data_IF_268179653986
#
_entry.id   IF_268179653986
#
_cell.length_a   1.000
_cell.length_b   1.000
_cell.length_c   1.000
_cell.angle_alpha   90.00
_cell.angle_beta   90.00
_cell.angle_gamma   90.00
#
_symmetry.space_group_name_H-M   'P 1'
#
loop_
_entity.id
_entity.type
_entity.pdbx_description
1 polymer ?
#
# COMPACT_ATOMS: atom_id res chain seq x y z
N UNK A 1 34.88 8.96 22.62
CA UNK A 1 34.82 9.49 21.38
C UNK A 1 34.27 10.61 20.33
N UNK A 2 32.85 9.67 20.00
CA UNK A 2 31.69 9.83 19.46
C UNK A 2 31.14 11.13 20.37
N UNK A 3 30.86 11.04 21.74
CA UNK A 3 30.69 11.77 22.00
C UNK A 3 31.18 13.44 22.58
N UNK A 4 32.51 12.88 22.22
CA UNK A 4 33.07 14.30 22.08
C UNK A 4 32.87 14.97 20.81
N UNK A 5 33.32 14.34 19.79
CA UNK A 5 32.82 14.89 18.24
C UNK A 5 31.23 15.34 17.67
N UNK A 6 30.55 14.66 18.79
CA UNK A 6 29.11 15.42 18.46
C UNK A 6 29.36 16.66 19.63
N UNK A 7 29.95 16.79 20.50
CA UNK A 7 30.09 17.92 21.30
C UNK A 7 30.82 19.37 20.67
N UNK A 8 31.81 18.61 20.16
CA UNK A 8 32.78 19.88 19.22
C UNK A 8 31.97 20.10 17.86
N UNK A 9 31.04 18.89 17.26
CA UNK A 9 30.31 19.80 16.28
C UNK A 9 29.46 20.40 16.91
N UNK A 10 28.95 20.84 18.13
CA UNK A 10 27.89 20.87 18.80
C UNK A 10 28.48 22.68 18.77
N UNK A 11 29.19 22.68 19.42
CA UNK A 11 29.94 24.03 19.74
C UNK A 11 30.46 24.95 18.69
N UNK A 12 30.83 23.82 17.35
CA UNK A 12 31.08 24.97 16.32
C UNK A 12 30.16 25.82 15.46
N UNK A 13 28.90 24.53 15.55
CA UNK A 13 27.56 24.77 14.66
C UNK A 13 26.83 26.01 15.57
N UNK A 14 26.89 26.33 17.07
CA UNK A 14 26.55 27.28 18.12
C UNK A 14 27.57 28.67 17.46
N UNK A 15 28.54 28.19 17.40
CA UNK A 15 29.90 29.16 17.04
C UNK A 15 29.30 30.24 15.36
N UNK A 16 28.93 30.03 14.62
CA UNK A 16 28.36 30.52 13.58
C UNK A 16 27.95 31.62 13.59
N UNK A 17 29.00 33.14 13.61
CA UNK A 17 27.90 34.18 13.56
C UNK A 17 27.19 33.91 12.32
N UNK A 18 26.01 35.06 12.95
CA UNK A 18 25.68 35.33 11.42
C UNK A 18 25.65 35.86 10.79
N UNK A 19 26.84 36.58 10.46
CA UNK A 19 28.03 37.61 9.64
C UNK A 19 28.25 36.41 8.10
N UNK A 20 28.57 35.27 8.94
CA UNK A 20 29.05 33.98 7.45
C UNK A 20 28.02 33.50 6.96
N UNK A 21 27.57 33.76 5.78
CA UNK A 21 26.67 33.04 5.11
C UNK A 21 27.17 31.65 4.88
N UNK A 22 27.43 30.85 5.50
CA UNK A 22 27.09 29.17 5.47
C UNK A 22 25.72 29.17 6.21
N UNK A 23 25.68 27.73 5.10
CA UNK A 23 24.41 27.23 5.36
C UNK A 23 24.96 25.47 5.25
N UNK A 24 24.31 25.17 6.22
CA UNK A 24 25.22 23.53 6.50
C UNK A 24 23.63 22.26 6.12
N UNK A 25 23.99 21.74 5.56
CA UNK A 25 23.12 20.41 5.26
C UNK A 25 23.54 18.87 5.92
N UNK A 26 23.06 18.67 6.26
CA UNK A 26 22.94 16.98 6.79
C UNK A 26 21.98 16.24 5.94
N UNK A 27 22.56 14.91 5.79
CA UNK A 27 21.20 14.04 5.58
C UNK A 27 21.94 12.91 6.29
N UNK A 28 20.10 11.73 6.52
CA UNK A 28 20.30 10.75 6.99
C UNK A 28 19.16 9.54 6.91
N UNK A 29 19.29 8.64 6.61
CA UNK A 29 18.65 7.24 6.43
C UNK A 29 17.68 6.68 7.89
N UNK A 30 18.48 7.62 9.05
CA UNK A 30 17.79 6.88 10.20
C UNK A 30 17.77 8.23 11.22
N UNK A 31 16.45 8.78 10.98
CA UNK A 31 16.49 10.11 11.78
C UNK A 31 15.84 10.06 13.58
N UNK A 32 15.55 8.47 13.57
CA UNK A 32 15.45 8.07 15.12
C UNK A 32 16.75 8.08 15.98
N UNK A 33 18.10 7.85 15.21
CA UNK A 33 19.57 7.67 15.86
C UNK A 33 20.27 9.63 16.15
N UNK A 34 19.55 10.06 15.67
CA UNK A 34 20.04 11.42 15.93
C UNK A 34 19.35 12.30 16.97
N UNK A 35 20.70 12.79 18.02
CA UNK A 35 21.31 13.26 18.58
C UNK A 35 19.80 14.61 18.96
N UNK A 36 18.57 14.55 19.62
CA UNK A 36 18.01 15.63 19.97
C UNK A 36 18.38 17.17 19.98
N UNK A 37 20.18 17.16 20.43
CA UNK A 37 20.32 18.32 20.57
C UNK A 37 20.40 18.94 19.05
N UNK A 38 20.71 18.02 18.16
CA UNK A 38 21.58 18.43 16.62
C UNK A 38 20.37 19.43 16.30
N UNK A 39 19.07 19.24 16.57
CA UNK A 39 17.43 19.05 16.12
C UNK A 39 16.78 20.68 16.64
N UNK A 40 17.48 21.10 17.45
CA UNK A 40 17.42 22.55 18.28
C UNK A 40 17.56 23.43 17.10
N UNK A 41 16.86 24.85 17.42
CA UNK A 41 16.45 25.82 17.02
C UNK A 41 18.14 26.21 16.70
N UNK A 42 18.78 27.04 15.72
CA UNK A 42 20.01 27.37 15.56
C UNK A 42 21.00 26.49 15.10
N UNK A 43 20.65 25.15 15.04
CA UNK A 43 21.43 24.20 14.24
C UNK A 43 20.82 23.88 12.92
N UNK A 44 20.32 22.23 13.39
CA UNK A 44 19.41 22.03 12.06
C UNK A 44 17.92 22.37 12.28
N UNK A 45 17.66 23.31 12.11
CA UNK A 45 16.26 23.86 12.14
C UNK A 45 14.83 23.78 11.56
N UNK A 46 15.49 23.58 10.32
CA UNK A 46 14.63 22.99 8.80
C UNK A 46 15.24 21.23 8.61
N UNK A 47 14.29 20.34 9.07
CA UNK A 47 13.79 19.25 8.38
C UNK A 47 12.93 18.94 7.14
N UNK A 48 13.74 17.90 6.35
CA UNK A 48 12.81 17.89 4.81
C UNK A 48 12.80 16.73 4.89
N UNK A 49 11.68 16.17 5.29
CA UNK A 49 11.82 14.72 4.42
C UNK A 49 11.27 14.39 3.39
N UNK A 50 12.61 13.58 2.59
CA UNK A 50 12.04 13.34 1.00
C UNK A 50 11.80 12.23 1.19
N UNK A 51 10.14 11.62 0.68
CA UNK A 51 9.23 10.83 0.57
C UNK A 51 9.56 9.90 -0.84
N UNK A 52 9.25 8.57 -0.89
CA UNK A 52 9.40 8.32 -2.41
C UNK A 52 8.89 8.67 -3.31
N UNK A 53 9.62 8.99 -4.59
CA UNK A 53 8.52 9.91 -5.87
C UNK A 53 7.51 9.29 -6.23
N UNK A 54 6.52 10.20 -6.42
CA UNK A 54 5.34 9.92 -7.16
C UNK A 54 5.30 9.66 -8.97
N UNK A 55 4.39 9.04 -9.37
CA UNK A 55 4.61 8.78 -10.83
C UNK A 55 5.26 9.16 -11.48
N UNK A 56 5.01 10.88 -11.49
CA UNK A 56 5.94 12.05 -12.50
C UNK A 56 7.07 12.44 -11.81
N UNK A 57 7.55 11.54 -10.59
CA UNK A 57 8.73 12.07 -10.21
C UNK A 57 9.59 11.21 -10.66
N UNK A 58 9.09 9.57 -10.42
CA UNK A 58 9.50 8.84 -11.16
C UNK A 58 9.91 8.51 -12.86
N UNK A 59 9.10 9.32 -13.72
CA UNK A 59 9.39 9.59 -14.82
C UNK A 59 10.30 10.59 -15.23
N UNK A 60 10.44 11.67 -14.39
CA UNK A 60 11.82 12.28 -14.40
C UNK A 60 13.09 11.38 -14.19
N UNK A 61 13.42 10.65 -12.82
CA UNK A 61 14.12 10.10 -13.09
C UNK A 61 14.25 9.10 -13.58
N UNK A 62 13.20 8.96 -14.68
CA UNK A 62 14.12 7.79 -15.43
C UNK A 62 14.39 8.44 -16.83
N UNK A 63 13.68 9.94 -17.28
CA UNK A 63 14.48 10.40 -18.44
C UNK A 63 16.03 10.89 -18.32
N UNK A 64 16.05 10.98 -16.92
CA UNK A 64 17.90 11.15 -16.07
C UNK A 64 18.59 10.30 -16.44
N UNK A 65 18.60 9.27 -16.67
CA UNK A 65 18.95 7.71 -16.18
C UNK A 65 19.03 7.08 -17.49
N UNK A 66 17.99 7.05 -18.44
CA UNK A 66 17.64 6.44 -19.56
C UNK A 66 18.53 7.30 -20.73
N UNK A 67 18.65 8.61 -20.31
CA UNK A 67 19.13 9.54 -21.47
C UNK A 67 20.99 8.76 -21.29
N UNK A 68 21.39 8.29 -20.87
CA UNK A 68 22.83 7.48 -20.42
C UNK A 68 22.86 6.76 -21.21
N UNK A 69 22.13 5.53 -21.37
CA UNK A 69 22.16 4.46 -22.44
C UNK A 69 21.62 4.95 -23.27
N UNK A 70 21.60 3.47 -24.63
CA UNK A 70 20.94 3.59 -25.84
C UNK A 70 19.89 2.56 -25.43
N UNK A 71 18.47 3.33 -25.96
CA UNK A 71 17.59 2.99 -25.83
C UNK A 71 16.74 2.75 -27.18
N UNK A 72 15.46 2.29 -27.45
CA UNK A 72 14.53 2.49 -28.22
C UNK A 72 14.13 3.92 -27.67
N UNK A 73 13.68 5.22 -28.97
CA UNK A 73 13.27 6.06 -28.57
C UNK A 73 11.45 6.11 -29.04
N UNK A 74 10.92 4.96 -28.87
CA UNK A 74 9.44 4.63 -28.89
C UNK A 74 9.12 4.06 -27.31
N UNK A 75 10.03 3.92 -26.04
CA UNK A 75 9.49 3.66 -25.69
C UNK A 75 8.82 4.42 -23.95
N UNK A 76 7.44 4.47 -23.89
CA UNK A 76 6.77 5.25 -22.87
C UNK A 76 7.82 4.99 -21.80
N UNK A 77 8.11 6.65 -20.88
CA UNK A 77 8.89 6.57 -19.65
C UNK A 77 7.88 6.76 -18.49
N UNK A 78 6.68 7.03 -19.23
CA UNK A 78 5.45 6.94 -18.05
C UNK A 78 4.92 5.59 -17.89
N UNK A 79 5.13 4.97 -19.03
CA UNK A 79 4.19 3.80 -18.78
C UNK A 79 5.12 2.97 -17.69
N UNK A 80 6.86 2.87 -18.08
CA UNK A 80 8.01 2.57 -16.95
C UNK A 80 7.46 2.97 -15.79
N UNK A 81 7.42 4.47 -15.53
CA UNK A 81 7.08 4.76 -14.06
C UNK A 81 5.71 4.55 -13.63
N UNK A 82 4.34 4.10 -14.20
CA UNK A 82 3.56 3.54 -13.64
C UNK A 82 3.91 1.86 -13.21
N UNK A 83 4.42 1.28 -14.20
CA UNK A 83 4.87 0.02 -13.73
C UNK A 83 6.28 -0.44 -12.69
N UNK A 84 6.82 0.90 -12.09
CA UNK A 84 7.30 0.76 -11.02
C UNK A 84 7.00 1.40 -9.31
N UNK A 85 5.83 1.30 -8.77
CA UNK A 85 5.46 1.79 -7.72
C UNK A 85 6.47 1.30 -6.58
N UNK A 86 6.24 2.44 -5.65
CA UNK A 86 7.09 2.52 -4.60
C UNK A 86 8.77 2.24 -4.91
N UNK A 87 9.15 2.53 -5.96
CA UNK A 87 10.90 2.52 -6.33
C UNK A 87 11.21 3.73 -6.01
N UNK A 88 12.15 3.71 -5.39
CA UNK A 88 13.39 4.89 -5.08
C UNK A 88 14.05 5.63 -6.43
N UNK A 89 14.86 6.77 -6.44
CA UNK A 89 15.50 6.87 -7.37
C UNK A 89 16.66 5.91 -7.77
N UNK A 90 17.09 5.25 -6.53
CA UNK A 90 18.05 4.31 -6.12
C UNK A 90 17.74 3.00 -7.17
N UNK A 91 16.52 2.74 -7.05
CA UNK A 91 16.03 1.49 -7.42
C UNK A 91 15.77 1.36 -8.85
N UNK A 92 15.27 2.90 -9.10
CA UNK A 92 14.97 2.61 -10.86
C UNK A 92 16.61 3.20 -11.90
N UNK A 93 17.70 3.67 -11.11
CA UNK A 93 18.76 3.58 -11.72
C UNK A 93 19.52 2.52 -11.45
N UNK A 94 19.10 1.42 -10.66
CA UNK A 94 19.70 0.05 -10.62
C UNK A 94 19.11 -0.58 -11.53
N UNK A 95 17.36 -0.34 -12.30
CA UNK A 95 16.52 -1.07 -13.09
C UNK A 95 17.28 -0.73 -14.34
N UNK A 96 17.24 0.69 -14.51
CA UNK A 96 17.78 1.11 -15.80
C UNK A 96 19.48 0.35 -16.11
N UNK A 97 20.01 0.42 -15.21
CA UNK A 97 21.98 -0.59 -15.65
C UNK A 97 21.28 -1.90 -15.44
N UNK A 98 20.28 -2.84 -15.10
CA UNK A 98 20.09 -4.27 -15.14
C UNK A 98 19.47 -4.12 -16.55
N UNK A 99 18.46 -3.60 -17.38
CA UNK A 99 17.54 -3.25 -18.32
C UNK A 99 19.05 -3.60 -19.31
N UNK A 100 20.04 -2.62 -19.52
CA UNK A 100 21.08 -2.09 -20.01
C UNK A 100 22.09 -3.53 -20.25
N UNK A 101 22.31 -4.20 -19.43
CA UNK A 101 22.95 -5.52 -18.60
C UNK A 101 22.25 -6.83 -19.99
N UNK A 102 21.10 -6.56 -19.37
CA UNK A 102 19.96 -7.82 -20.55
C UNK A 102 20.23 -7.67 -21.74
N UNK A 103 19.93 -6.13 -22.42
CA UNK A 103 20.13 -6.55 -23.83
C UNK A 103 21.44 -6.54 -24.11
N UNK A 104 22.56 -6.42 -23.53
CA UNK A 104 23.76 -6.06 -23.78
C UNK A 104 24.55 -7.95 -23.89
N UNK A 105 23.76 -8.87 -22.88
CA UNK A 105 23.69 -10.25 -22.57
C UNK A 105 22.85 -10.74 -24.32
N UNK A 106 21.93 -10.28 -24.68
CA UNK A 106 21.13 -10.55 -25.97
C UNK A 106 21.80 -10.30 -27.03
N UNK A 107 22.81 -9.69 -26.82
CA UNK A 107 23.40 -8.90 -28.10
C UNK A 107 22.68 -8.30 -28.93
N UNK A 108 21.70 -6.98 -28.39
CA UNK A 108 21.04 -6.16 -28.78
C UNK A 108 22.02 -4.94 -29.22
N UNK A 109 21.60 -4.09 -29.91
CA UNK A 109 22.36 -2.65 -29.99
C UNK A 109 21.37 -1.74 -28.85
N UNK A 110 20.64 -1.92 -28.75
CA UNK A 110 19.61 -1.24 -27.40
C UNK A 110 18.73 -1.57 -26.92
N UNK A 111 18.47 -1.19 -25.66
CA UNK A 111 17.83 -1.25 -24.78
C UNK A 111 15.98 -1.21 -25.38
N UNK A 112 15.21 -1.93 -25.46
CA UNK A 112 13.88 -2.41 -25.49
C UNK A 112 12.95 -2.53 -24.21
N UNK A 113 11.38 -2.26 -24.70
CA UNK A 113 10.48 -1.97 -23.38
C UNK A 113 10.96 -3.79 -22.68
N UNK A 114 10.45 -5.15 -23.46
CA UNK A 114 10.70 -6.04 -22.57
C UNK A 114 12.20 -6.27 -21.92
N UNK A 115 13.34 -5.80 -22.55
CA UNK A 115 14.53 -5.86 -21.43
C UNK A 115 14.68 -4.74 -19.82
N UNK A 116 13.13 -3.85 -20.32
CA UNK A 116 13.23 -3.08 -18.93
C UNK A 116 12.04 -4.06 -18.02
N UNK A 117 11.33 -4.75 -18.87
CA UNK A 117 9.90 -5.43 -18.27
C UNK A 117 10.71 -6.75 -17.30
N UNK A 118 11.58 -7.11 -17.68
CA UNK A 118 12.49 -8.44 -17.37
C UNK A 118 13.75 -7.24 -16.30
N UNK A 119 14.03 -6.60 -16.82
CA UNK A 119 15.08 -5.76 -15.05
C UNK A 119 14.33 -5.36 -13.98
N UNK A 120 12.97 -4.84 -14.31
CA UNK A 120 11.71 -4.64 -13.08
C UNK A 120 11.73 -6.22 -12.28
N UNK A 121 11.53 -6.73 -13.23
CA UNK A 121 10.98 -8.04 -12.53
C UNK A 121 12.13 -8.78 -11.94
N UNK A 122 13.63 -8.37 -12.00
CA UNK A 122 14.66 -9.25 -11.30
C UNK A 122 15.13 -8.21 -10.36
N UNK A 123 14.34 -7.02 -10.33
CA UNK A 123 15.18 -5.64 -9.26
C UNK A 123 13.57 -5.81 -8.20
N UNK A 124 12.57 -6.18 -8.45
CA UNK A 124 11.41 -6.70 -7.39
C UNK A 124 11.69 -7.86 -7.11
N UNK A 125 11.69 -8.67 -7.37
CA UNK A 125 11.62 -10.36 -7.66
C UNK A 125 13.18 -11.37 -7.21
N UNK A 126 13.65 -10.72 -7.52
CA UNK A 126 15.14 -11.11 -7.37
C UNK A 126 15.56 -12.05 -8.99
N UNK A 127 16.50 -12.64 -9.18
CA UNK A 127 16.97 -13.16 -10.39
C UNK A 127 16.30 -14.41 -10.02
N UNK A 128 15.73 -14.89 -11.70
CA UNK A 128 15.36 -16.03 -11.42
C UNK A 128 16.41 -17.32 -11.11
N UNK A 129 15.93 -18.30 -10.86
CA UNK A 129 16.47 -19.65 -10.20
C UNK A 129 16.10 -20.57 -11.07
N UNK A 130 16.32 -20.61 -12.17
CA UNK A 130 15.72 -21.73 -13.54
C UNK A 130 16.41 -22.81 -13.28
N UNK A 131 17.79 -23.20 -12.26
CA UNK A 131 18.58 -24.32 -11.58
C UNK A 131 18.12 -24.99 -10.83
N UNK A 132 16.94 -24.43 -10.17
CA UNK A 132 16.32 -25.23 -8.69
C UNK A 132 15.48 -26.44 -9.91
N UNK A 133 15.62 -28.12 -9.17
CA UNK A 133 14.68 -28.89 -9.34
C UNK A 133 13.93 -29.01 -8.66
N UNK A 134 12.35 -28.80 -9.30
CA UNK A 134 11.31 -28.85 -8.91
C UNK A 134 10.71 -29.86 -9.15
N UNK A 135 10.07 -30.84 -8.02
CA UNK A 135 9.28 -32.10 -8.65
C UNK A 135 8.04 -31.19 -9.49
N UNK A 136 7.53 -32.26 -10.50
CA UNK A 136 6.68 -31.91 -11.49
C UNK A 136 5.04 -32.09 -10.45
N UNK A 137 4.97 -32.39 -9.10
CA UNK A 137 3.77 -32.31 -8.56
C UNK A 137 4.11 -31.45 -8.07
N UNK A 138 5.36 -30.54 -7.43
CA UNK A 138 5.51 -29.37 -7.07
C UNK A 138 5.08 -28.39 -7.84
N UNK A 139 5.61 -28.55 -9.08
CA UNK A 139 5.00 -27.64 -10.08
C UNK A 139 3.62 -27.15 -10.47
N UNK A 140 3.00 -28.48 -10.49
CA UNK A 140 1.76 -28.65 -10.42
C UNK A 140 0.96 -28.10 -9.37
N UNK A 141 1.20 -28.45 -8.31
CA UNK A 141 0.37 -27.46 -7.34
C UNK A 141 0.82 -25.91 -7.19
N UNK A 142 1.94 -25.69 -7.48
CA UNK A 142 2.55 -24.00 -7.44
C UNK A 142 1.50 -23.27 -8.43
N UNK A 143 1.24 -24.00 -9.74
CA UNK A 143 0.67 -23.30 -10.76
C UNK A 143 -1.23 -23.57 -10.44
N UNK A 144 -1.70 -24.55 -9.48
CA UNK A 144 -2.97 -24.05 -8.80
C UNK A 144 -2.94 -22.80 -8.04
N UNK A 145 -2.27 -23.15 -7.18
CA UNK A 145 -1.68 -21.81 -6.45
C UNK A 145 -1.82 -20.19 -7.15
N UNK A 146 -0.94 -20.37 -8.19
CA UNK A 146 -1.22 -18.95 -8.45
C UNK A 146 -2.27 -18.99 -9.65
N UNK A 147 -2.62 -20.02 -10.29
CA UNK A 147 -4.03 -19.97 -10.53
C UNK A 147 -5.05 -19.14 -9.63
N UNK A 148 -5.74 -19.47 -8.64
CA UNK A 148 -6.23 -19.42 -8.11
C UNK A 148 -6.13 -17.60 -7.00
N UNK A 149 -4.88 -17.47 -7.03
CA UNK A 149 -4.55 -15.69 -7.16
C UNK A 149 -5.24 -14.95 -8.17
N UNK A 150 -4.55 -15.39 -9.57
CA UNK A 150 -4.89 -14.82 -10.76
C UNK A 150 -6.15 -15.04 -10.92
N UNK A 151 -6.99 -15.68 -10.70
CA UNK A 151 -8.62 -15.87 -10.95
C UNK A 151 -9.41 -14.96 -9.97
N UNK A 152 -9.02 -15.16 -8.84
CA UNK A 152 -9.80 -13.68 -7.58
C UNK A 152 -8.90 -12.40 -8.00
N UNK A 153 -7.78 -12.19 -8.65
CA UNK A 153 -7.80 -10.67 -9.40
C UNK A 153 -8.21 -10.68 -10.20
N UNK A 154 -9.17 -11.14 -11.35
CA UNK A 154 -9.64 -11.41 -12.45
C UNK A 154 -11.02 -11.27 -12.11
N UNK A 155 -11.97 -11.63 -10.48
CA UNK A 155 -13.02 -11.53 -10.42
C UNK A 155 -13.36 -10.19 -9.40
N UNK A 156 -12.55 -10.01 -8.84
CA UNK A 156 -13.04 -8.94 -7.49
C UNK A 156 -12.83 -8.00 -8.09
N UNK A 157 -13.67 -6.53 -7.98
CA UNK A 157 -13.38 -5.37 -8.06
C UNK A 157 -12.99 -4.21 -8.14
N UNK A 158 -12.22 -4.69 -6.92
CA UNK A 158 -11.02 -3.50 -6.26
C UNK A 158 -10.04 -4.12 -5.59
N UNK A 159 -9.71 -5.09 -6.87
CA UNK A 159 -8.04 -5.33 -6.26
C UNK A 159 -7.24 -4.72 -7.00
N UNK A 160 -5.93 -3.81 -7.07
CA UNK A 160 -5.03 -4.12 -7.91
C UNK A 160 -4.94 -4.32 -9.45
N UNK A 161 -4.48 -3.75 -10.24
CA UNK A 161 -4.67 -4.64 -11.91
C UNK A 161 -3.82 -5.43 -12.02
N UNK A 162 -3.78 -6.49 -12.73
CA UNK A 162 -3.22 -8.23 -12.86
C UNK A 162 -2.40 -7.81 -13.72
N UNK A 163 -0.94 -7.62 -13.75
CA UNK A 163 0.10 -7.67 -14.54
C UNK A 163 0.56 -8.67 -15.23
N UNK A 164 0.95 -9.62 -14.54
CA UNK A 164 1.62 -11.01 -14.93
C UNK A 164 1.57 -12.46 -13.79
N UNK A 165 1.43 -13.62 -14.15
CA UNK A 165 1.78 -14.68 -13.51
C UNK A 165 2.37 -15.23 -13.87
N UNK A 166 3.38 -16.13 -12.81
CA UNK A 166 4.61 -17.50 -13.29
C UNK A 166 4.70 -18.30 -12.23
N UNK A 167 5.18 -19.27 -12.20
CA UNK A 167 5.86 -20.14 -11.45
C UNK A 167 7.14 -20.62 -11.95
N UNK A 168 7.96 -19.70 -12.20
CA UNK A 168 9.33 -19.69 -12.31
C UNK A 168 9.88 -19.42 -11.06
N UNK A 169 10.67 -20.02 -10.57
CA UNK A 169 11.20 -19.38 -9.22
C UNK A 169 11.72 -18.40 -9.24
N UNK A 170 11.38 -17.18 -8.49
CA UNK A 170 12.64 -16.22 -7.84
C UNK A 170 12.76 -15.93 -6.59
N UNK A 171 13.67 -15.41 -6.35
CA UNK A 171 14.36 -14.71 -4.56
C UNK A 171 13.93 -16.68 -3.73
N UNK A 172 13.11 -16.18 -3.25
CA UNK A 172 12.68 -17.42 -2.08
C UNK A 172 11.04 -17.57 -2.31
N UNK A 173 10.33 -17.32 -3.51
CA UNK A 173 9.37 -17.53 -4.20
C UNK A 173 8.99 -18.62 -5.12
N UNK A 174 8.58 -19.62 -5.31
CA UNK A 174 8.44 -20.66 -6.22
C UNK A 174 7.36 -20.49 -7.62
N UNK A 175 6.73 -19.23 -7.15
CA UNK A 175 5.96 -18.42 -8.05
C UNK A 175 4.84 -17.03 -7.73
N UNK A 176 4.29 -16.32 -8.26
CA UNK A 176 4.33 -15.07 -7.68
C UNK A 176 3.01 -14.62 -8.98
N UNK A 177 1.94 -14.22 -8.58
CA UNK A 177 0.84 -13.50 -8.92
C UNK A 177 1.23 -11.78 -8.44
N UNK A 178 1.13 -11.25 -10.08
CA UNK A 178 1.58 -9.75 -10.04
C UNK A 178 0.27 -8.99 -10.35
N UNK A 179 0.29 -8.08 -9.29
CA UNK A 179 -0.85 -7.06 -9.33
C UNK A 179 0.02 -5.48 -9.54
N UNK A 180 -0.12 -4.70 -10.14
CA UNK A 180 0.57 -3.09 -10.08
C UNK A 180 -0.54 -2.27 -9.30
N UNK A 181 -0.55 -1.90 -7.87
CA UNK A 181 -1.05 -1.04 -7.35
C UNK A 181 -1.19 0.39 -8.07
N UNK A 182 -3.05 0.95 -7.90
CA UNK A 182 -3.29 2.00 -8.64
C UNK A 182 -2.25 3.46 -8.34
N UNK A 183 -1.86 3.88 -9.30
CA UNK A 183 -1.39 5.65 -8.51
C UNK A 183 -1.98 6.30 -7.72
N UNK A 184 -1.34 6.91 -6.53
CA UNK A 184 -2.24 8.13 -5.40
C UNK A 184 -3.27 7.83 -4.75
N UNK A 185 -3.66 6.26 -4.57
CA UNK A 185 -4.42 5.54 -3.35
C UNK A 185 -3.74 5.82 -2.22
N UNK A 186 -4.06 6.73 -1.55
CA UNK A 186 -3.21 6.99 0.52
C UNK A 186 -4.07 6.82 1.61
N UNK A 187 -5.47 6.18 0.60
CA UNK A 187 -6.21 5.32 1.73
C UNK A 187 -6.66 4.02 1.41
N UNK A 188 -7.07 3.12 2.02
CA UNK A 188 -7.55 1.93 1.92
C UNK A 188 -9.05 1.68 2.13
N UNK A 189 -10.26 1.52 1.37
CA UNK A 189 -11.68 1.20 1.57
C UNK A 189 -11.53 0.01 2.30
N UNK A 190 -12.73 -0.54 3.19
CA UNK A 190 -12.77 -1.92 3.39
C UNK A 190 -13.16 -2.92 2.51
N UNK A 191 -14.38 -2.17 1.51
CA UNK A 191 -14.42 -3.00 0.67
C UNK A 191 -13.20 -3.75 -0.37
N UNK A 192 -11.87 -3.12 -0.58
CA UNK A 192 -10.38 -3.07 -1.06
C UNK A 192 -10.12 -4.12 -0.24
N UNK A 193 -9.93 -4.33 1.40
CA UNK A 193 -9.48 -4.63 1.98
C UNK A 193 -10.35 -6.12 2.18
N UNK A 194 -11.81 -6.49 1.80
CA UNK A 194 -12.15 -7.70 1.70
C UNK A 194 -11.65 -8.18 0.64
N UNK A 195 -11.26 -7.75 -0.18
CA UNK A 195 -11.39 -7.95 -1.68
C UNK A 195 -9.78 -8.69 -1.74
N UNK A 196 -9.03 -7.94 -1.47
CA UNK A 196 -7.57 -8.65 -1.24
C UNK A 196 -7.25 -9.54 0.14
N UNK A 197 -8.04 -9.61 0.89
CA UNK A 197 -8.21 -10.97 1.58
C UNK A 197 -8.53 -11.74 1.02
N UNK A 198 -9.82 -12.17 0.02
CA UNK A 198 -10.01 -12.71 -0.70
C UNK A 198 -9.09 -13.54 -1.91
N UNK A 199 -8.78 -12.18 -2.48
CA UNK A 199 -7.57 -12.61 -3.10
C UNK A 199 -6.10 -13.34 -2.74
N UNK A 200 -5.68 -12.91 -1.42
CA UNK A 200 -4.55 -13.70 -0.91
C UNK A 200 -5.03 -15.04 -0.35
N UNK A 201 -6.28 -15.32 -0.02
CA UNK A 201 -6.91 -16.90 -0.02
C UNK A 201 -6.87 -17.52 -1.18
N UNK A 202 -6.77 -17.29 -2.44
CA UNK A 202 -7.18 -17.85 -3.67
C UNK A 202 -6.75 -18.86 -3.48
N UNK A 203 -5.08 -18.94 -3.50
CA UNK A 203 -3.58 -20.00 -3.56
C UNK A 203 -4.08 -21.09 -2.88
N UNK A 204 -4.71 -20.86 -1.50
CA UNK A 204 -4.75 -22.08 -0.61
C UNK A 204 -6.03 -22.63 -0.84
N UNK A 205 -7.47 -21.68 -0.90
CA UNK A 205 -8.23 -22.21 -1.77
C UNK A 205 -8.43 -22.96 -2.76
N UNK A 206 -7.27 -22.22 -3.76
CA UNK A 206 -7.55 -23.19 -4.47
C UNK A 206 -6.56 -24.63 -4.40
N UNK A 207 -5.49 -24.61 -3.64
CA UNK A 207 -4.97 -26.41 -3.35
C UNK A 207 -6.03 -27.06 -2.66
N UNK A 208 -7.24 -26.94 -1.89
CA UNK A 208 -7.85 -27.18 -1.36
C UNK A 208 -9.05 -27.67 -2.08
N UNK A 209 -9.24 -26.98 -3.14
CA UNK A 209 -10.05 -27.57 -3.69
C UNK A 209 -9.66 -28.57 -5.04
N UNK A 210 -8.35 -28.44 -5.37
CA UNK A 210 -7.63 -29.37 -6.41
C UNK A 210 -7.30 -30.66 -5.71
N UNK A 211 -6.63 -30.31 -4.73
CA UNK A 211 -6.22 -31.40 -4.25
C UNK A 211 -6.88 -32.39 -2.86
N UNK A 212 -7.59 -31.97 -2.15
CA UNK A 212 -8.40 -31.88 -1.09
C UNK A 212 -7.57 -30.94 0.23
N UNK A 213 -8.43 -31.51 1.00
CA UNK A 213 -7.45 -30.50 2.90
C UNK A 213 -6.70 -31.12 3.11
N UNK A 214 -6.58 -32.76 3.03
CA UNK A 214 -5.42 -33.30 3.39
C UNK A 214 -4.28 -32.47 2.85
N UNK A 215 -3.91 -32.48 1.17
CA UNK A 215 -2.87 -31.87 0.38
C UNK A 215 -2.46 -30.55 0.38
N UNK A 216 -3.20 -30.08 1.46
CA UNK A 216 -2.88 -28.38 1.14
C UNK A 216 -1.14 -28.25 1.75
N UNK A 217 -0.67 -26.69 1.45
CA UNK A 217 0.75 -27.13 1.46
C UNK A 217 1.28 -25.85 2.31
N UNK A 218 2.23 -25.73 2.58
CA UNK A 218 3.09 -25.20 3.63
C UNK A 218 3.16 -23.31 2.62
N UNK A 219 2.81 -23.68 1.43
CA UNK A 219 3.09 -22.43 0.64
C UNK A 219 2.02 -21.12 0.70
N UNK A 220 0.87 -21.40 0.77
CA UNK A 220 -0.12 -20.21 1.89
C UNK A 220 0.49 -19.71 2.75
N UNK A 221 1.72 -20.14 3.79
CA UNK A 221 1.34 -19.50 5.27
C UNK A 221 1.90 -17.83 4.90
N UNK A 222 2.31 -17.08 4.29
CA UNK A 222 2.74 -16.28 4.23
C UNK A 222 1.09 -14.68 3.62
N UNK A 223 0.73 -15.68 2.88
CA UNK A 223 -1.03 -15.40 2.83
C UNK A 223 -1.69 -15.04 3.86
N UNK A 224 -1.52 -16.48 4.16
CA UNK A 224 -2.84 -16.32 5.72
C UNK A 224 -2.21 -15.56 6.63
N UNK A 225 -1.05 -15.38 6.44
CA UNK A 225 -0.19 -14.06 7.69
C UNK A 225 -0.86 -13.05 7.51
N UNK A 226 -0.47 -12.75 5.74
CA UNK A 226 -1.01 -11.13 6.09
C UNK A 226 -2.68 -11.29 5.91
N UNK A 227 -3.51 -12.29 5.35
CA UNK A 227 -4.86 -11.86 5.70
C UNK A 227 -5.43 -11.76 7.17
N UNK A 228 -4.52 -12.45 8.23
CA UNK A 228 -4.38 -12.45 9.43
C UNK A 228 -4.41 -10.89 10.10
N UNK A 229 -3.62 -10.35 9.73
CA UNK A 229 -2.66 -9.28 9.77
C UNK A 229 -4.22 -8.18 9.37
N UNK A 230 -3.73 -8.30 8.47
CA UNK A 230 -5.20 -7.05 7.69
C UNK A 230 -6.67 -7.03 8.44
N UNK A 231 -7.08 -8.35 8.48
CA UNK A 231 -8.11 -8.46 9.59
C UNK A 231 -7.66 -7.57 10.97
N UNK A 232 -6.93 -8.21 11.21
CA UNK A 232 -6.39 -6.99 12.83
C UNK A 232 -6.21 -5.74 12.37
N UNK A 233 -5.92 -5.23 11.77
CA UNK A 233 -5.59 -3.48 11.46
C UNK A 233 -7.17 -3.67 11.19
N UNK A 234 -8.29 -4.08 9.94
CA UNK A 234 -8.75 -3.59 10.37
C UNK A 234 -9.79 -3.58 11.64
N UNK A 235 -10.01 -4.29 12.60
CA UNK A 235 -10.65 -4.48 13.63
C UNK A 235 -9.59 -3.75 14.80
N UNK A 236 -8.64 -3.81 14.78
CA UNK A 236 -7.81 -2.60 16.14
C UNK A 236 -7.64 -1.32 15.60
N UNK A 237 -6.53 -1.21 14.60
CA UNK A 237 -6.44 0.16 14.09
C UNK A 237 -7.70 0.98 13.69
N UNK A 238 -8.32 0.78 11.85
CA UNK A 238 -9.03 1.25 11.08
C UNK A 238 -10.90 1.31 11.53
N UNK A 239 -11.08 0.64 12.47
CA UNK A 239 -12.54 0.66 13.45
C UNK A 239 -13.14 0.33 12.37
N UNK A 240 -12.80 -0.63 11.49
CA UNK A 240 -13.64 -0.93 10.17
C UNK A 240 -14.94 -2.55 10.83
N UNK A 241 -15.02 -3.14 11.91
CA UNK A 241 -16.03 -3.52 12.41
C UNK A 241 -17.02 -3.62 13.29
N UNK A 242 -17.60 -4.50 13.39
CA UNK A 242 -19.00 -4.43 14.68
C UNK A 242 -18.52 -3.95 15.49
N UNK A 243 -17.61 -4.02 16.43
CA UNK A 243 -16.99 -2.88 17.42
C UNK A 243 -17.32 -1.06 17.15
N UNK A 244 -17.31 -1.04 16.14
CA UNK A 244 -17.49 0.87 15.87
C UNK A 244 -15.81 1.09 15.82
N UNK A 245 -15.77 2.64 15.58
CA UNK A 245 -14.82 3.44 14.99
C UNK A 245 -13.79 3.47 16.37
N UNK A 246 -13.11 2.59 17.03
CA UNK A 246 -12.96 2.36 18.04
C UNK A 246 -10.91 1.92 17.73
N UNK A 247 -10.42 2.36 18.33
CA UNK A 247 -8.63 2.22 18.02
C UNK A 247 -8.31 1.01 19.67
N UNK A 248 -8.08 -0.21 19.18
CA UNK A 248 -7.38 -0.89 20.00
C UNK A 248 -6.07 -1.41 20.21
N UNK A 249 -5.59 -0.81 21.46
CA UNK A 249 -4.10 -1.13 21.58
C UNK A 249 -3.42 -0.12 21.12
N UNK A 250 -2.12 0.31 21.97
CA UNK A 250 -1.38 1.14 21.73
C UNK A 250 -0.38 1.15 20.49
N UNK A 251 0.07 2.00 19.37
CA UNK A 251 0.80 2.01 18.72
C UNK A 251 2.13 1.57 19.46
N UNK A 252 2.96 0.90 19.00
CA UNK A 252 4.49 0.64 19.15
C UNK A 252 5.07 2.04 19.42
N UNK A 253 5.31 2.32 20.71
CA UNK A 253 6.54 3.72 20.32
C UNK A 253 7.98 2.75 20.09
N UNK A 254 8.29 3.76 19.62
CA UNK A 254 9.77 2.89 19.27
C UNK A 254 10.66 2.67 20.78
N UNK A 255 11.51 1.70 21.12
CA UNK A 255 11.81 0.56 22.23
C UNK A 255 13.34 2.03 22.52
N UNK A 256 13.30 2.84 22.77
CA UNK A 256 14.22 3.50 23.78
C UNK A 256 14.86 2.34 24.59
N UNK A 257 16.09 1.92 24.29
CA UNK A 257 17.30 1.15 24.86
C UNK A 257 16.82 0.83 26.51
N UNK A 258 16.14 -0.81 26.69
CA UNK A 258 16.70 -1.35 27.95
C UNK A 258 15.88 -1.59 28.90
N UNK A 259 14.19 -1.43 28.88
CA UNK A 259 13.00 -1.57 28.94
C UNK A 259 12.53 -2.57 28.10
N UNK A 260 12.19 -4.06 28.60
CA UNK A 260 11.15 -4.95 28.67
C UNK A 260 9.70 -4.65 28.88
N UNK A 261 9.56 -3.51 27.67
CA UNK A 261 7.91 -3.34 28.29
C UNK A 261 6.57 -4.67 28.46
N UNK A 262 6.42 -5.01 29.14
CA UNK A 262 5.39 -5.86 29.37
C UNK A 262 4.19 -4.58 28.26
N UNK A 263 3.86 -6.15 27.37
CA UNK A 263 2.39 -5.89 26.20
C UNK A 263 1.23 -5.48 27.36
N UNK A 264 1.26 -4.26 28.16
CA UNK A 264 -0.01 -3.71 28.28
C UNK A 264 -1.32 -4.00 27.36
N UNK A 265 -2.06 -5.13 27.45
CA UNK A 265 -3.48 -4.77 26.78
C UNK A 265 -4.48 -3.23 27.42
N UNK A 266 -4.36 -2.49 26.47
CA UNK A 266 -5.26 -1.23 27.19
C UNK A 266 -6.62 -1.47 27.22
N UNK A 267 -7.26 -2.91 27.03
CA UNK A 267 -8.17 -3.27 26.74
C UNK A 267 -8.69 -4.65 27.49
N UNK A 268 -9.84 -4.51 27.92
CA UNK A 268 -10.24 -5.92 29.20
C UNK A 268 -10.34 -7.63 28.31
N UNK A 269 -10.23 -8.85 28.77
CA UNK A 269 -10.15 -9.94 28.27
C UNK A 269 -11.43 -10.08 27.11
N UNK A 270 -12.72 -9.60 27.61
CA UNK A 270 -13.88 -9.47 27.11
C UNK A 270 -13.91 -8.95 25.64
N UNK A 271 -13.31 -8.28 25.45
CA UNK A 271 -13.02 -7.11 24.41
C UNK A 271 -12.12 -7.63 23.61
N UNK A 272 -10.69 -8.50 24.22
CA UNK A 272 -9.73 -9.09 23.48
C UNK A 272 -10.12 -10.28 22.67
N UNK A 273 -11.35 -11.73 23.36
CA UNK A 273 -12.61 -12.40 23.41
C UNK A 273 -13.11 -11.59 21.70
N UNK A 274 -13.52 -10.62 22.08
CA UNK A 274 -14.43 -9.78 20.55
C UNK A 274 -14.09 -9.15 19.61
N UNK A 275 -12.53 -9.21 19.77
CA UNK A 275 -11.59 -9.03 18.47
C UNK A 275 -11.00 -9.75 18.08
N UNK A 276 -11.02 -10.87 18.59
CA UNK A 276 -10.45 -12.22 18.16
C UNK A 276 -11.86 -13.00 17.29
N UNK A 277 -12.68 -13.04 17.57
CA UNK A 277 -14.33 -13.26 17.49
C UNK A 277 -14.73 -12.45 15.59
N UNK A 278 -14.30 -11.28 15.93
CA UNK A 278 -14.06 -10.51 15.01
C UNK A 278 -13.17 -10.44 13.53
N UNK A 279 -12.19 -10.99 14.41
CA UNK A 279 -10.50 -11.06 12.95
C UNK A 279 -11.03 -12.39 12.12
N UNK A 280 -11.36 -13.48 13.42
CA UNK A 280 -12.27 -14.84 12.43
C UNK A 280 -13.48 -14.26 11.56
N UNK A 281 -14.14 -13.57 12.03
CA UNK A 281 -15.33 -13.66 11.19
C UNK A 281 -14.89 -12.93 9.79
N UNK A 282 -14.25 -11.83 9.63
CA UNK A 282 -13.49 -11.41 8.90
C UNK A 282 -12.64 -12.64 7.54
N UNK A 283 -11.59 -13.23 7.98
CA UNK A 283 -11.40 -14.09 7.37
C UNK A 283 -12.07 -15.34 6.99
N UNK A 284 -13.03 -15.61 7.79
CA UNK A 284 -14.15 -16.55 7.49
C UNK A 284 -14.39 -16.43 6.25
N UNK A 285 -15.41 -15.19 6.17
CA UNK A 285 -16.29 -14.46 5.09
C UNK A 285 -15.37 -14.06 4.08
N UNK A 286 -14.28 -13.79 3.96
CA UNK A 286 -13.23 -14.02 2.98
C UNK A 286 -12.90 -15.15 2.42
N UNK A 287 -12.78 -16.46 3.52
CA UNK A 287 -12.14 -17.75 2.64
C UNK A 287 -13.89 -18.25 1.92
N UNK A 288 -14.59 -17.91 2.55
CA UNK A 288 -16.54 -18.68 2.11
C UNK A 288 -16.52 -18.10 0.66
N UNK A 289 -16.30 -16.81 0.42
CA UNK A 289 -16.48 -16.09 -0.58
C UNK A 289 -15.16 -16.15 -1.94
N UNK A 290 -14.43 -16.93 -1.44
CA UNK A 290 -13.16 -17.39 -2.54
C UNK A 290 -13.60 -19.04 -2.58
N UNK A 291 -13.90 -19.70 -1.86
CA UNK A 291 -14.21 -20.66 -2.48
C UNK A 291 -15.73 -20.87 -3.10
N UNK A 292 -16.88 -20.18 -2.95
CA UNK A 292 -17.79 -20.01 -4.07
C UNK A 292 -17.41 -19.40 -5.16
N UNK A 293 -16.44 -18.17 -5.37
CA UNK A 293 -16.06 -18.00 -6.91
C UNK A 293 -15.36 -18.99 -7.20
N UNK A 294 -14.37 -19.46 -6.68
CA UNK A 294 -13.63 -20.78 -6.83
C UNK A 294 -14.25 -21.84 -7.92
N UNK A 295 -15.32 -21.96 -7.35
CA UNK A 295 -16.29 -23.20 -7.59
C UNK A 295 -17.02 -22.85 -9.23
N UNK A 296 -17.67 -21.62 -8.87
CA UNK A 296 -18.51 -21.13 -9.81
C UNK A 296 -17.74 -20.80 -11.18
N UNK A 297 -16.35 -20.71 -11.18
CA UNK A 297 -15.73 -20.55 -12.77
C UNK A 297 -14.30 -21.34 -12.30
N UNK A 298 -14.87 -22.99 -11.83
CA UNK A 298 -13.97 -23.92 -12.18
C UNK A 298 -13.38 -24.15 -13.32
N UNK A 299 -14.19 -23.80 -14.40
CA UNK A 299 -13.72 -24.36 -16.31
C UNK A 299 -12.24 -23.20 -15.92
N UNK A 300 -12.64 -21.56 -15.51
CA UNK A 300 -11.07 -20.93 -16.01
C UNK A 300 -10.25 -20.78 -15.18
N UNK A 301 -10.52 -22.11 -14.12
CA UNK A 301 -9.68 -22.14 -13.21
C UNK A 301 -8.88 -23.38 -13.72
N UNK A 302 -9.32 -24.24 -14.28
CA UNK A 302 -8.15 -25.27 -14.85
C UNK A 302 -8.00 -24.86 -16.04
N UNK A 303 -8.03 -24.28 -16.77
CA UNK A 303 -7.98 -23.54 -18.06
C UNK A 303 -6.68 -23.01 -17.45
N UNK A 304 -6.78 -21.88 -16.94
CA UNK A 304 -5.41 -20.77 -16.11
C UNK A 304 -4.72 -21.83 -15.35
N UNK A 305 -4.35 -22.80 -14.56
CA UNK A 305 -3.61 -23.40 -14.02
C UNK A 305 -3.15 -24.50 -15.00
N UNK A 306 -3.69 -25.15 -15.98
CA UNK A 306 -3.16 -26.01 -17.37
C UNK A 306 -2.19 -25.41 -17.83
N UNK A 307 -2.34 -23.90 -18.17
CA UNK A 307 -1.44 -23.31 -19.28
C UNK A 307 -0.74 -22.31 -18.71
N UNK A 308 -0.86 -22.02 -17.19
CA UNK A 308 0.71 -21.79 -16.81
C UNK A 308 1.32 -22.79 -16.27
N UNK A 309 0.96 -23.98 -15.84
CA UNK A 309 1.71 -25.48 -16.20
C UNK A 309 2.88 -25.71 -17.39
N UNK A 310 2.15 -25.91 -18.55
CA UNK A 310 2.69 -26.14 -19.70
C UNK A 310 4.01 -24.88 -20.05
N UNK A 311 3.15 -23.47 -19.95
CA UNK A 311 4.09 -21.81 -20.22
C UNK A 311 5.06 -21.32 -18.98
N UNK A 312 4.68 -21.92 -17.78
CA UNK A 312 5.50 -21.66 -16.92
C UNK A 312 5.13 -19.98 -16.57
N UNK A 313 4.38 -18.82 -17.07
CA UNK A 313 4.20 -17.80 -17.07
C UNK A 313 3.38 -17.43 -17.94
N UNK A 314 1.94 -16.66 -17.61
CA UNK A 314 1.00 -15.59 -18.43
C UNK A 314 1.37 -14.62 -18.47
N UNK A 315 1.22 -13.69 -19.79
CA UNK A 315 0.52 -12.38 -19.54
C UNK A 315 -0.73 -11.92 -19.29
N UNK A 316 -0.76 -10.99 -19.65
CA UNK A 316 -2.11 -10.44 -19.14
C UNK A 316 -3.41 -11.01 -20.42
N UNK A 317 -2.35 -11.18 -21.76
CA UNK A 317 -3.58 -11.08 -22.83
C UNK A 317 -3.45 -12.39 -22.83
N UNK A 318 -2.88 -13.49 -22.49
CA UNK A 318 -3.49 -14.94 -22.23
C UNK A 318 -4.15 -14.66 -21.03
N UNK A 319 -4.39 -14.02 -19.83
CA UNK A 319 -5.21 -14.23 -18.93
C UNK A 319 -6.33 -13.67 -19.02
N UNK A 320 -6.64 -12.73 -20.08
CA UNK A 320 -7.77 -12.00 -21.18
C UNK A 320 -8.24 -13.27 -21.94
N UNK A 321 -7.86 -13.61 -22.43
CA UNK A 321 -8.24 -14.79 -23.38
C UNK A 321 -8.90 -16.15 -22.52
N UNK A 322 -8.04 -16.61 -21.51
CA UNK A 322 -9.06 -17.58 -20.70
C UNK A 322 -9.74 -17.37 -20.52
N UNK A 323 -10.28 -15.91 -19.31
CA UNK A 323 -10.87 -15.77 -19.02
C UNK A 323 -12.33 -15.13 -19.35
N UNK A 324 -11.87 -14.92 -20.68
CA UNK A 324 -12.92 -14.42 -21.65
C UNK A 324 -13.29 -12.96 -21.27
N UNK A 325 -12.03 -11.84 -20.59
CA UNK A 325 -12.27 -10.88 -19.77
C UNK A 325 -11.76 -9.82 -20.73
N UNK A 326 -11.75 -8.57 -20.51
CA UNK A 326 -11.12 -7.37 -20.67
C UNK A 326 -10.27 -6.66 -19.69
N UNK A 327 -9.47 -6.86 -19.21
CA UNK A 327 -8.50 -6.38 -18.45
C UNK A 327 -8.33 -4.33 -18.49
N UNK A 328 -8.77 -4.03 -18.07
CA UNK A 328 -8.59 -2.04 -18.20
C UNK A 328 -7.69 -1.73 -17.36
N UNK A 329 -6.25 -1.73 -18.35
CA UNK A 329 -5.44 -1.69 -18.21
C UNK A 329 -4.45 0.33 -17.60
N UNK A 330 -5.80 0.79 -18.02
CA UNK A 330 -5.59 2.46 -17.58
C UNK A 330 -6.90 2.43 -16.05
N UNK A 331 -7.72 2.13 -16.52
CA UNK A 331 -9.27 2.64 -15.18
C UNK A 331 -8.88 1.37 -14.09
N UNK A 332 -8.50 0.60 -13.58
CA UNK A 332 -8.24 -0.36 -13.12
C UNK A 332 -9.96 -1.43 -13.61
N UNK A 333 -10.65 -1.13 -14.15
CA UNK A 333 -11.93 -1.34 -14.27
C UNK A 333 -11.87 -2.97 -15.45
N UNK A 334 -12.13 -4.07 -14.94
CA UNK A 334 -12.62 -5.58 -15.76
C UNK A 334 -13.93 -4.90 -16.24
N UNK A 335 -13.96 -5.15 -17.94
CA UNK A 335 -14.89 -5.11 -18.58
C UNK A 335 -14.95 -7.06 -19.41
N UNK A 336 -15.55 -7.28 -19.49
CA UNK A 336 -16.02 -8.14 -20.02
C UNK A 336 -16.61 -8.17 -21.44
N UNK A 337 -16.35 -9.01 -22.04
CA UNK A 337 -15.85 -9.24 -23.61
C UNK A 337 -17.61 -9.94 -24.02
N UNK A 338 -18.44 -9.78 -23.05
CA UNK A 338 -19.70 -10.17 -24.07
C UNK A 338 -20.67 -10.15 -22.45
N UNK A 339 -22.10 -10.38 -22.68
CA UNK A 339 -23.06 -10.49 -22.29
C UNK A 339 -22.67 -10.94 -21.11
N UNK A 340 -22.61 -9.82 -19.97
CA UNK A 340 -22.87 -10.16 -18.41
C UNK A 340 -23.09 -11.62 -18.00
N UNK A 341 -21.45 -12.79 -17.67
CA UNK A 341 -21.41 -13.25 -16.67
C UNK A 341 -21.94 -13.02 -15.35
N UNK A 342 -22.73 -13.34 -14.56
CA UNK A 342 -22.99 -12.93 -13.08
C UNK A 342 -22.23 -12.52 -12.28
N UNK A 343 -21.77 -11.39 -12.76
CA UNK A 343 -20.21 -10.86 -11.90
C UNK A 343 -21.24 -10.67 -10.10
N UNK A 344 -20.12 -11.64 -9.59
CA UNK A 344 -20.31 -11.61 -8.84
C UNK A 344 -20.26 -9.89 -7.53
N UNK A 345 -21.65 -9.14 -8.17
CA UNK A 345 -22.24 -7.93 -7.22
C UNK A 345 -22.54 -8.87 -5.67
N UNK A 346 -22.07 -9.91 -5.12
CA UNK A 346 -22.58 -9.96 -3.86
C UNK A 346 -21.74 -8.81 -3.11
N UNK A 347 -22.64 -7.46 -2.80
CA UNK A 347 -22.45 -7.22 -1.45
C UNK A 347 -22.77 -8.24 -0.91
N UNK A 348 -21.79 -8.23 -0.11
CA UNK A 348 -21.60 -8.80 1.24
C UNK A 348 -22.84 -8.17 1.85
N UNK A 349 -23.94 -8.60 1.63
CA UNK A 349 -25.35 -8.27 3.13
C UNK A 349 -24.66 -8.48 4.09
N UNK A 350 -23.81 -7.53 4.93
CA UNK A 350 -23.98 -7.41 6.20
C UNK A 350 -25.37 -7.34 6.44
N UNK A 351 -26.57 -8.39 6.70
CA UNK A 351 -27.47 -7.81 6.92
C UNK A 351 -27.88 -7.06 8.45
N UNK A 352 -27.10 -6.79 8.94
CA UNK A 352 -26.69 -5.85 10.41
C UNK A 352 -26.20 -4.59 10.02
N UNK A 353 -25.67 -4.68 8.77
CA UNK A 353 -25.51 -3.04 8.72
C UNK A 353 -26.24 -2.69 7.29
N UNK A 354 -27.19 -1.92 7.74
CA UNK A 354 -28.14 -0.94 6.98
C UNK A 354 -27.37 0.07 6.63
N UNK A 355 -26.50 0.27 5.19
CA UNK A 355 -25.60 1.39 4.49
C UNK A 355 -27.14 2.32 4.34
N UNK A 356 -27.50 3.21 5.30
CA UNK A 356 -28.33 4.17 5.04
C UNK A 356 -27.91 4.95 3.44
N UNK A 357 -28.81 4.75 2.33
CA UNK A 357 -28.61 5.05 1.32
C UNK A 357 -27.63 6.30 1.21
N UNK A 358 -26.67 6.26 0.30
CA UNK A 358 -26.54 7.78 0.32
C UNK A 358 -27.03 8.84 -0.41
N UNK A 359 -28.03 8.47 -1.07
CA UNK A 359 -28.84 9.32 -1.97
C UNK A 359 -29.81 9.98 -0.48
N UNK A 360 -30.29 9.35 0.06
CA UNK A 360 -31.00 10.46 1.18
C UNK A 360 -30.86 10.93 1.81
N UNK A 361 -28.90 10.82 2.37
CA UNK A 361 -28.22 11.54 3.09
C UNK A 361 -27.83 12.66 1.79
N UNK A 362 -27.96 12.35 1.04
CA UNK A 362 -27.45 13.88 0.13
C UNK A 362 -28.99 15.12 -0.30
N UNK A 363 -30.39 13.90 -0.04
CA UNK A 363 -31.14 15.03 0.16
C UNK A 363 -31.62 15.57 1.36
N UNK A 364 -31.36 14.78 2.69
CA UNK A 364 -31.21 15.62 3.78
C UNK A 364 -30.22 16.64 4.03
N UNK A 365 -29.34 17.01 3.70
CA UNK A 365 -28.16 17.68 3.57
C UNK A 365 -28.43 18.90 3.09
N UNK A 366 -28.57 18.46 1.73
CA UNK A 366 -28.93 19.57 0.34
C UNK A 366 -30.16 20.42 0.54
N UNK A 367 -31.66 19.85 1.29
CA UNK A 367 -32.74 20.21 1.07
C UNK A 367 -33.20 20.64 2.64
N UNK A 368 -32.51 20.74 3.74
CA UNK A 368 -32.56 21.27 4.81
C UNK A 368 -32.10 22.65 4.63
N UNK A 369 -33.83 23.61 4.83
CA UNK A 369 -33.26 24.98 4.79
C UNK A 369 -32.73 25.15 6.46
N UNK A 370 -31.27 25.67 6.17
CA UNK A 370 -30.23 26.61 7.10
C UNK A 370 -32.08 27.37 8.17
N UNK A 371 -32.05 26.44 9.28
CA UNK A 371 -32.34 27.31 10.65
C UNK A 371 -31.44 27.83 11.12
N UNK A 372 -31.54 29.26 10.82
CA UNK A 372 -31.26 30.68 11.67
C UNK A 372 -31.12 30.54 12.94
N UNK A 373 -30.46 30.11 13.53
CA UNK A 373 -30.18 29.93 15.22
C UNK A 373 -30.15 31.27 15.79
N UNK A 374 -31.02 31.59 16.37
CA UNK A 374 -31.09 32.87 17.22
C UNK A 374 -30.39 32.67 18.10
N UNK A 375 -29.48 33.73 18.22
CA UNK A 375 -28.58 33.91 19.13
C UNK A 375 -29.11 34.31 20.62
N UNK A 376 -29.20 33.30 21.49
CA UNK A 376 -29.74 33.86 22.99
C UNK A 376 -28.90 34.42 22.70
N UNK A 377 -29.96 35.37 24.22
CA UNK A 377 -29.70 36.92 24.54
C UNK A 377 -28.34 36.90 25.97
N UNK A 378 -28.20 36.06 25.80
CA UNK A 378 -26.96 35.64 27.41
C UNK A 378 -25.51 35.63 26.17
N UNK A 379 -25.22 35.67 24.77
CA UNK A 379 -24.51 35.74 23.75
C UNK A 379 -24.23 37.21 23.72
N UNK A 380 -25.29 38.04 23.30
CA UNK A 380 -25.22 39.79 23.45
C UNK A 380 -24.81 40.21 24.74
N UNK A 381 -25.03 40.28 25.72
CA UNK A 381 -24.50 40.36 27.30
C UNK A 381 -22.62 40.30 27.22
N UNK A 382 -22.43 39.13 26.81
CA UNK A 382 -20.78 38.84 27.04
C UNK A 382 -20.24 39.76 26.11
N UNK A 383 -20.74 40.41 24.67
CA UNK A 383 -20.28 40.74 23.78
C UNK A 383 -20.19 42.06 24.44
N UNK A 384 -21.14 43.06 24.83
CA UNK A 384 -21.13 43.77 25.15
C UNK A 384 -20.66 44.26 26.50
N UNK A 385 -19.88 43.45 27.20
CA UNK A 385 -19.34 43.28 28.28
C UNK A 385 -17.42 43.54 27.95
N UNK A 386 -17.05 43.02 27.07
CA UNK A 386 -15.65 42.69 26.12
C UNK A 386 -15.37 44.51 25.89
N UNK A 387 -16.88 45.16 24.88
CA UNK A 387 -16.64 46.25 24.00
C UNK A 387 -16.40 46.79 25.23
N UNK A 388 -16.41 47.27 26.26
CA UNK A 388 -16.61 48.26 27.55
C UNK A 388 -15.60 48.02 28.15
N UNK A 389 -14.70 46.60 28.52
CA UNK A 389 -13.12 46.83 29.23
C UNK A 389 -12.14 47.29 28.10
N UNK A 390 -12.65 47.01 26.80
CA UNK A 390 -11.62 47.20 25.51
C UNK A 390 -11.52 49.24 25.27
N UNK A 391 -12.37 49.93 25.55
CA UNK A 391 -12.54 51.31 25.89
C UNK A 391 -11.70 51.52 27.20
N UNK A 392 -11.88 51.17 28.21
CA UNK A 392 -10.47 51.89 28.97
C UNK A 392 -9.43 51.84 29.10
N UNK A 393 -8.68 51.48 28.09
CA UNK A 393 -7.23 51.01 28.20
C UNK A 393 -6.64 51.86 27.13
N UNK A 394 -7.33 53.01 26.49
CA UNK A 394 -6.30 53.95 25.91
C UNK A 394 -5.59 55.37 26.88
N UNK A 395 -4.61 54.44 27.36
CA UNK A 395 -4.45 55.77 28.09
C UNK A 395 -3.12 56.49 27.38
N UNK A 396 -2.56 57.59 27.39
CA UNK A 396 -1.62 58.10 26.66
C UNK A 396 -0.34 58.33 27.15
N UNK A 397 0.37 57.88 26.26
CA UNK A 397 2.15 57.98 26.90
C UNK A 397 3.04 59.33 26.09
N UNK A 398 2.60 60.33 26.98
CA UNK A 398 3.19 61.54 27.45
C UNK A 398 3.16 61.81 29.01
N UNK A 399 4.88 61.74 29.43
CA UNK A 399 5.64 62.38 30.44
C UNK A 399 6.09 61.20 31.61
N UNK A 400 7.44 61.50 31.57
CA UNK A 400 8.41 61.51 32.67
C UNK A 400 9.59 61.24 31.89
N UNK A 401 10.77 62.60 31.71
CA UNK A 401 11.64 62.87 31.61
C UNK A 401 11.67 63.53 33.14
N UNK A 402 12.64 63.42 34.26
CA UNK A 402 13.25 64.29 35.11
C UNK A 402 13.27 63.06 36.00
N UNK A 403 13.68 62.14 36.77
CA UNK A 403 15.02 62.34 37.26
C UNK A 403 15.91 60.80 37.89
#
# INVERSE_FOLDING_TARGET
>A
EREQTLNQMLVEMDGFNTDTRIIIFAATNRPDVLDPALLRPGRFDRQVVVDLPDVKGREGIFKVHVSKIQHDPSIDLYHLARATPGFSGADIANMVNEAALIAARNDKPRVELPDFEEARDKVMMGPERRSILISEREKLNTAYHEAGHTLMAVLLQNTDSLHKVTIVPRGRSLGATWTLPSDGRYTLQRKKAIDEMSLLLGGRVAEEFKFGEDSVTTGASNDIERVTEMARRMVCEWGMSKLGPIAFGQKEQPIFLGKEIARHKDYSEETAQKIDEEVHRFVMKAYERTQRLLKENSDKFESLAKELFEKESLDIEDIERICEVKLDRVKDKLVYAGKDPKRGTDELEDSDYQDRDVKSVKEEVFNSPLKTVKKSEDEEKSTKMIKKTTSMKKINPKKKKEE
#
